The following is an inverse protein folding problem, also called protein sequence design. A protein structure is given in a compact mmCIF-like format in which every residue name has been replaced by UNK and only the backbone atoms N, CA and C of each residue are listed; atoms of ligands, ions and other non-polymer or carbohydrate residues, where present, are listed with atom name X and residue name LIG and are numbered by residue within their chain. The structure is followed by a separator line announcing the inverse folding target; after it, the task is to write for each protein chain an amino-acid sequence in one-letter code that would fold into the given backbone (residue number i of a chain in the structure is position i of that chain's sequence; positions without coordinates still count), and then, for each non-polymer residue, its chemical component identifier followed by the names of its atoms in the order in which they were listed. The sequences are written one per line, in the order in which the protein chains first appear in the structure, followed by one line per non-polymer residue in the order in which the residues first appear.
data_IF_490398450745
#
_entry.id   IF_490398450745
#
_cell.length_a   1.000
_cell.length_b   1.000
_cell.length_c   1.000
_cell.angle_alpha   90.00
_cell.angle_beta   90.00
_cell.angle_gamma   90.00
#
_symmetry.space_group_name_H-M   'P 1'
#
loop_
_entity.id
_entity.type
_entity.pdbx_description
1 polymer ?
#
# COMPACT_ATOMS: atom_id res chain seq x y z
N UNK A 1 14.40 -18.97 35.46
CA UNK A 1 13.24 -18.56 34.08
C UNK A 1 12.87 -17.01 34.36
N UNK A 2 13.17 -16.48 33.30
CA UNK A 2 12.55 -15.00 33.79
C UNK A 2 11.21 -14.76 34.01
N UNK A 3 10.66 -13.76 34.73
CA UNK A 3 9.34 -13.46 35.14
C UNK A 3 9.28 -12.18 35.50
N UNK A 4 8.28 -11.61 34.84
CA UNK A 4 7.38 -10.34 34.45
C UNK A 4 7.76 -9.89 36.00
N UNK A 5 8.45 -8.64 35.95
CA UNK A 5 8.86 -8.19 37.31
C UNK A 5 7.57 -6.83 37.32
N UNK A 6 6.51 -7.28 37.48
CA UNK A 6 5.38 -6.59 37.93
C UNK A 6 5.10 -5.59 38.45
N UNK A 7 5.93 -5.32 40.07
CA UNK A 7 6.61 -4.35 40.60
C UNK A 7 7.28 -3.11 39.66
N UNK A 8 7.53 -3.07 38.74
CA UNK A 8 8.16 -2.10 38.24
C UNK A 8 7.53 -1.22 37.35
N UNK A 9 6.23 -1.60 37.46
CA UNK A 9 5.23 -0.86 36.19
C UNK A 9 4.23 -0.49 36.92
N UNK A 10 4.01 1.00 36.49
CA UNK A 10 2.46 1.68 37.51
C UNK A 10 1.53 1.65 36.75
N UNK A 11 0.23 1.87 37.28
CA UNK A 11 -0.99 2.28 36.60
C UNK A 11 -0.78 2.25 35.23
N UNK A 12 -1.42 1.44 34.29
CA UNK A 12 -1.73 1.74 32.80
C UNK A 12 -0.93 0.10 31.74
N UNK A 13 -1.16 0.69 30.24
CA UNK A 13 -0.71 0.00 29.58
C UNK A 13 0.73 -0.19 29.24
N UNK A 14 1.57 -1.24 29.03
CA UNK A 14 2.58 -1.40 28.29
C UNK A 14 3.08 -2.56 27.37
N UNK A 15 3.62 -2.45 26.42
CA UNK A 15 4.15 -2.79 25.57
C UNK A 15 5.66 -3.89 24.97
N UNK A 16 5.71 -4.70 25.95
CA UNK A 16 6.95 -5.57 26.01
C UNK A 16 7.61 -6.77 25.73
N UNK A 17 8.71 -7.10 25.50
CA UNK A 17 8.97 -8.17 24.67
C UNK A 17 8.40 -9.45 25.76
N UNK A 18 8.38 -10.22 24.81
CA UNK A 18 7.29 -11.93 25.71
C UNK A 18 8.64 -12.57 25.57
N UNK A 19 8.73 -13.20 27.08
CA UNK A 19 9.63 -14.09 27.69
C UNK A 19 9.54 -14.93 27.10
N UNK A 20 8.94 -15.76 26.45
CA UNK A 20 8.61 -16.98 26.24
C UNK A 20 8.77 -16.94 24.39
N UNK A 21 8.27 -16.27 23.57
CA UNK A 21 8.48 -16.24 22.19
C UNK A 21 9.10 -14.69 21.38
N UNK A 22 9.80 -14.16 22.19
CA UNK A 22 10.24 -12.61 22.28
C UNK A 22 11.44 -12.50 21.27
N UNK A 23 11.89 -12.06 20.30
CA UNK A 23 12.89 -11.93 19.34
C UNK A 23 14.05 -10.94 19.44
N UNK A 24 14.82 -10.35 20.35
CA UNK A 24 15.74 -9.30 20.48
C UNK A 24 15.21 -8.19 21.13
N UNK A 25 15.28 -7.24 21.19
CA UNK A 25 15.56 -6.36 22.30
C UNK A 25 14.09 -5.31 21.91
N UNK A 26 13.81 -5.07 20.59
CA UNK A 26 12.78 -4.07 19.66
C UNK A 26 11.41 -5.29 20.06
N UNK A 27 11.08 -6.50 19.88
CA UNK A 27 10.64 -7.14 19.91
C UNK A 27 9.03 -6.74 20.87
N UNK A 28 7.99 -6.50 20.84
CA UNK A 28 6.99 -5.63 21.90
C UNK A 28 5.46 -6.57 21.69
N UNK A 29 5.59 -7.96 21.87
CA UNK A 29 4.73 -8.80 21.57
C UNK A 29 4.14 -8.84 22.40
N UNK A 30 4.10 -8.80 23.85
CA UNK A 30 3.37 -8.65 25.12
C UNK A 30 2.95 -7.65 25.62
N UNK A 31 1.81 -7.78 25.78
CA UNK A 31 0.95 -6.25 26.56
C UNK A 31 0.63 -6.73 27.83
N UNK A 32 1.23 -5.95 28.79
CA UNK A 32 0.56 -5.83 30.15
C UNK A 32 -0.01 -4.95 30.09
N UNK A 33 -1.02 -5.17 31.26
CA UNK A 33 -2.13 -4.03 32.19
C UNK A 33 -2.08 -4.06 33.17
N UNK A 34 -1.74 -2.86 33.83
CA UNK A 34 -2.02 -2.50 35.17
C UNK A 34 -3.02 -1.77 35.81
N UNK A 35 -4.00 -2.41 36.38
CA UNK A 35 -5.63 -1.45 36.97
C UNK A 35 -4.64 -1.25 38.25
N UNK A 36 -5.92 0.16 38.56
CA UNK A 36 -5.32 0.83 40.07
C UNK A 36 -5.41 0.24 41.15
N UNK A 37 -5.70 -0.90 41.46
CA UNK A 37 -5.47 -1.91 42.19
C UNK A 37 -4.09 -2.58 42.21
N UNK A 38 -3.41 -2.33 41.58
CA UNK A 38 -2.32 -3.26 41.80
C UNK A 38 -2.12 -4.54 40.46
N UNK A 39 -3.50 -4.49 40.57
CA UNK A 39 -3.49 -5.95 39.45
C UNK A 39 -3.16 -6.31 37.91
N UNK A 40 -2.42 -7.40 37.70
CA UNK A 40 -1.97 -6.80 36.58
C UNK A 40 -2.43 -8.12 35.78
N UNK A 41 -2.56 -7.95 34.00
CA UNK A 41 -2.78 -8.94 33.42
C UNK A 41 -1.60 -9.03 32.04
N UNK A 42 -0.96 -9.96 31.89
CA UNK A 42 0.02 -9.97 31.00
C UNK A 42 -0.71 -11.19 29.55
N UNK A 43 -1.12 -10.45 27.93
CA UNK A 43 -1.32 -11.38 27.16
C UNK A 43 -0.15 -11.33 26.12
N UNK A 44 0.09 -12.19 25.18
CA UNK A 44 0.64 -11.95 24.37
C UNK A 44 -0.13 -12.21 22.87
N UNK A 45 0.48 -11.34 22.18
CA UNK A 45 0.07 -11.30 20.82
C UNK A 45 0.35 -12.44 19.86
N UNK A 46 1.38 -13.56 20.53
CA UNK A 46 1.98 -14.22 19.37
C UNK A 46 1.78 -15.88 19.57
N UNK A 47 2.24 -15.91 21.04
CA UNK A 47 2.00 -17.37 21.49
C UNK A 47 0.84 -17.44 22.46
N UNK A 48 0.04 -16.53 22.71
CA UNK A 48 -1.27 -16.33 23.36
C UNK A 48 -0.83 -17.06 25.01
N UNK A 49 0.77 -16.47 25.41
CA UNK A 49 0.88 -16.70 27.24
C UNK A 49 0.17 -15.58 27.75
N UNK A 50 -0.59 -15.77 28.75
CA UNK A 50 -1.02 -15.39 29.96
C UNK A 50 -0.61 -15.16 31.27
N UNK A 51 -0.42 -14.37 31.64
CA UNK A 51 0.20 -14.18 33.35
C UNK A 51 -0.85 -13.38 34.20
N UNK A 52 -1.67 -13.99 34.84
CA UNK A 52 -1.94 -12.91 35.95
C UNK A 52 -1.89 -12.34 37.44
N UNK A 53 -1.63 -11.41 37.65
CA UNK A 53 -1.03 -11.21 39.18
C UNK A 53 -1.98 -10.22 39.96
N UNK A 54 -1.64 -10.88 40.79
CA UNK A 54 -2.64 -10.22 42.27
C UNK A 54 -1.84 -9.66 43.09
N UNK A 55 -1.56 -8.33 44.06
CA UNK A 55 -1.04 -7.84 44.78
C UNK A 55 -1.23 -9.09 46.39
N UNK A 56 -2.49 -9.56 46.53
CA UNK A 56 -2.28 -10.00 47.74
C UNK A 56 -2.27 -11.55 47.66
N UNK A 57 -2.37 -12.62 46.65
CA UNK A 57 -1.86 -13.67 45.92
C UNK A 57 -0.71 -13.94 45.53
N UNK A 58 0.04 -13.15 45.10
CA UNK A 58 0.95 -13.06 43.69
C UNK A 58 0.68 -13.52 42.07
N UNK A 59 1.59 -14.36 41.32
CA UNK A 59 1.22 -14.24 39.96
C UNK A 59 0.24 -15.24 40.37
N UNK A 60 -0.99 -15.81 39.75
CA UNK A 60 -2.19 -16.79 39.63
C UNK A 60 -2.79 -17.24 38.45
N UNK A 61 -2.45 -17.95 37.59
CA UNK A 61 -2.69 -18.54 36.19
C UNK A 61 -1.50 -18.29 35.25
N UNK A 62 -0.68 -19.15 34.90
CA UNK A 62 0.24 -19.43 33.92
C UNK A 62 -0.51 -20.23 33.17
N UNK A 63 -0.82 -19.52 31.61
CA UNK A 63 -1.40 -20.39 30.55
C UNK A 63 -0.84 -20.18 29.72
N UNK A 64 -0.35 -21.40 28.77
CA UNK A 64 0.21 -20.84 27.17
C UNK A 64 -0.89 -21.68 26.48
N UNK A 65 -1.49 -20.88 25.65
CA UNK A 65 -2.12 -21.13 24.39
C UNK A 65 -1.68 -23.09 23.77
N UNK A 66 -2.49 -23.80 23.84
CA UNK A 66 -2.00 -24.88 22.77
C UNK A 66 -1.51 -24.54 21.85
N UNK A 67 -0.28 -24.96 21.35
CA UNK A 67 0.88 -25.13 20.64
C UNK A 67 -0.31 -24.54 19.20
N UNK A 68 -0.64 -23.44 18.76
CA UNK A 68 -1.11 -22.86 17.56
C UNK A 68 0.36 -23.10 16.71
N UNK A 69 -0.15 -24.53 15.97
CA UNK A 69 0.37 -24.91 14.70
C UNK A 69 0.70 -23.36 13.91
N UNK A 70 2.09 -23.12 13.81
CA UNK A 70 2.37 -21.75 12.84
C UNK A 70 1.03 -21.96 11.94
N UNK A 71 0.45 -20.97 11.57
CA UNK A 71 -0.28 -20.50 10.08
C UNK A 71 0.87 -20.33 9.05
N UNK A 72 1.23 -21.59 8.41
CA UNK A 72 2.46 -21.45 7.64
C UNK A 72 1.29 -20.63 6.78
N UNK A 73 1.33 -19.64 6.72
CA UNK A 73 0.80 -18.71 5.97
C UNK A 73 1.95 -18.63 4.59
N UNK A 74 1.12 -19.45 3.29
CA UNK A 74 2.34 -19.79 2.51
C UNK A 74 3.06 -18.77 1.77
N UNK A 75 4.18 -18.53 2.24
CA UNK A 75 5.06 -17.00 1.93
C UNK A 75 5.15 -16.80 0.66
N UNK A 76 4.61 -17.66 -0.34
CA UNK A 76 4.07 -17.34 -1.96
C UNK A 76 3.35 -16.18 -1.95
N UNK A 77 3.84 -15.24 -2.23
CA UNK A 77 2.42 -13.67 -2.99
C UNK A 77 1.94 -14.39 -4.11
N UNK A 78 1.25 -14.44 -4.66
CA UNK A 78 0.49 -14.34 -5.88
C UNK A 78 1.17 -13.54 -6.57
N UNK A 79 1.56 -14.33 -8.27
CA UNK A 79 2.36 -13.86 -9.07
C UNK A 79 1.15 -13.15 -10.23
N UNK A 80 -0.08 -13.64 -10.01
CA UNK A 80 -1.24 -12.99 -10.67
C UNK A 80 -2.25 -12.84 -10.12
N UNK A 81 -3.03 -11.98 -10.54
CA UNK A 81 -4.62 -11.44 -9.99
C UNK A 81 -5.17 -13.04 -9.15
N UNK A 82 -5.61 -12.90 -8.45
CA UNK A 82 -6.29 -13.89 -7.43
C UNK A 82 -7.46 -13.74 -7.67
N UNK A 83 -8.24 -15.09 -7.38
CA UNK A 83 -9.71 -14.57 -8.15
C UNK A 83 -11.03 -13.79 -7.47
N UNK A 84 -10.16 -13.55 -5.50
CA UNK A 84 -10.63 -12.58 -5.30
C UNK A 84 -10.50 -10.90 -6.02
N UNK A 85 -9.32 -11.13 -5.83
CA UNK A 85 -9.12 -9.76 -6.54
C UNK A 85 -9.64 -9.82 -8.42
N UNK A 86 -9.88 -10.75 -9.08
CA UNK A 86 -11.12 -10.46 -10.39
C UNK A 86 -12.20 -9.74 -10.14
N UNK A 87 -12.74 -10.66 -9.02
CA UNK A 87 -13.81 -10.63 -8.23
C UNK A 87 -14.48 -9.02 -7.98
N UNK A 88 -13.29 -8.74 -7.11
CA UNK A 88 -13.27 -7.05 -6.90
C UNK A 88 -13.07 -5.95 -7.68
N UNK A 89 -12.15 -6.53 -8.87
CA UNK A 89 -11.89 -5.46 -10.29
C UNK A 89 -13.40 -5.52 -10.82
N UNK A 90 -13.98 -6.50 -10.96
CA UNK A 90 -15.36 -6.93 -12.07
C UNK A 90 -16.31 -6.03 -10.94
N UNK A 91 -16.17 -6.25 -9.59
CA UNK A 91 -17.33 -4.90 -9.00
C UNK A 91 -17.30 -4.32 -8.98
N UNK A 92 -15.95 -3.29 -9.39
CA UNK A 92 -15.67 -1.74 -9.69
C UNK A 92 -16.62 -0.94 -11.13
N UNK A 93 -16.77 0.11 -10.75
CA UNK A 93 -17.33 0.68 -11.88
C UNK A 93 -16.33 2.03 -12.50
N UNK A 94 -16.48 2.21 -14.07
CA UNK A 94 -15.91 3.15 -14.84
C UNK A 94 -15.87 4.61 -13.86
N UNK A 95 -14.99 5.28 -13.42
CA UNK A 95 -14.33 6.57 -12.94
C UNK A 95 -15.99 7.40 -13.36
N UNK A 96 -16.58 7.70 -12.22
CA UNK A 96 -18.22 8.64 -12.00
C UNK A 96 -18.21 8.83 -10.41
N UNK A 97 -19.25 9.32 -10.37
CA UNK A 97 -19.93 10.05 -8.66
C UNK A 97 -18.55 10.29 -8.27
N UNK A 98 -18.61 9.93 -6.92
CA UNK A 98 -17.71 10.64 -6.17
C UNK A 98 -16.40 10.72 -6.64
N UNK A 99 -15.91 9.32 -7.13
CA UNK A 99 -14.52 9.81 -8.19
C UNK A 99 -14.03 10.45 -9.03
N UNK A 100 -15.33 10.87 -9.45
CA UNK A 100 -14.85 12.05 -10.65
C UNK A 100 -14.92 13.09 -9.84
N UNK A 101 -15.98 13.51 -9.21
CA UNK A 101 -15.68 14.96 -7.99
C UNK A 101 -14.08 15.11 -6.71
N UNK A 102 -13.79 13.63 -6.79
CA UNK A 102 -12.07 13.72 -6.13
C UNK A 102 -11.69 14.35 -7.17
N UNK A 103 -11.12 13.47 -8.17
CA UNK A 103 -10.37 13.61 -9.42
C UNK A 103 -10.51 15.07 -9.87
N UNK A 104 -11.68 15.78 -10.10
CA UNK A 104 -12.14 16.99 -10.12
C UNK A 104 -11.36 18.25 -9.69
N UNK A 105 -11.69 18.07 -8.47
CA UNK A 105 -11.29 18.47 -7.00
C UNK A 105 -9.49 19.09 -6.99
N UNK A 106 -9.13 17.77 -7.69
CA UNK A 106 -7.77 17.62 -7.81
C UNK A 106 -7.12 18.28 -9.14
N UNK A 107 -8.21 18.60 -10.09
CA UNK A 107 -7.75 18.95 -11.38
C UNK A 107 -6.95 18.18 -12.02
N UNK A 108 -6.78 16.68 -11.72
CA UNK A 108 -6.75 16.06 -12.62
C UNK A 108 -7.42 15.26 -14.08
N UNK A 109 -6.92 15.36 -14.87
CA UNK A 109 -7.52 14.88 -16.29
C UNK A 109 -8.05 13.48 -16.00
N UNK A 110 -9.50 13.20 -16.63
CA UNK A 110 -10.14 11.59 -16.50
C UNK A 110 -9.57 10.65 -17.06
N UNK A 111 -9.14 9.81 -17.12
CA UNK A 111 -8.86 9.03 -18.43
C UNK A 111 -9.47 8.18 -18.89
N UNK A 112 -9.52 7.86 -20.44
CA UNK A 112 -10.52 6.93 -20.82
C UNK A 112 -11.34 5.78 -20.24
N UNK A 113 -12.35 5.27 -20.41
CA UNK A 113 -13.24 4.18 -19.77
C UNK A 113 -12.60 2.71 -19.38
N UNK A 114 -11.64 2.58 -20.62
CA UNK A 114 -10.58 1.05 -21.06
C UNK A 114 -9.64 1.18 -20.45
N UNK A 115 -9.24 2.44 -19.75
CA UNK A 115 -8.33 2.26 -18.86
C UNK A 115 -7.98 1.21 -17.36
N UNK A 116 -7.03 1.13 -16.59
CA UNK A 116 -6.66 0.43 -15.65
C UNK A 116 -7.23 0.97 -14.37
N UNK A 117 -7.97 2.37 -14.53
CA UNK A 117 -8.79 2.77 -13.14
C UNK A 117 -9.99 2.87 -13.59
N UNK A 118 -10.61 2.18 -12.08
CA UNK A 118 -12.00 2.58 -11.84
C UNK A 118 -12.40 2.89 -10.97
N UNK A 119 -13.55 2.59 -10.36
CA UNK A 119 -14.23 3.03 -8.60
C UNK A 119 -15.08 1.92 -7.98
N UNK A 120 -14.75 2.29 -6.29
CA UNK A 120 -15.72 1.42 -5.99
C UNK A 120 -16.03 2.47 -4.90
N UNK A 121 -17.86 2.72 -4.54
CA UNK A 121 -18.95 3.40 -4.19
C UNK A 121 -18.55 2.82 -2.79
N UNK A 122 -18.24 2.00 -2.08
CA UNK A 122 -18.24 1.43 -0.89
C UNK A 122 -17.40 0.31 -0.27
N UNK A 123 -15.92 0.16 -0.42
CA UNK A 123 -14.78 -0.50 -0.29
C UNK A 123 -14.38 -0.51 0.94
N UNK A 124 -14.72 -1.54 1.75
CA UNK A 124 -14.20 -2.08 2.80
C UNK A 124 -12.29 -2.39 3.05
N UNK A 125 -12.09 -1.14 4.13
CA UNK A 125 -10.13 -1.37 4.63
C UNK A 125 -10.28 -2.06 5.86
N UNK A 126 -9.18 -2.57 5.74
CA UNK A 126 -8.74 -3.47 6.84
C UNK A 126 -9.24 -3.11 8.14
N UNK A 127 -8.98 -1.79 8.45
CA UNK A 127 -9.20 -1.39 9.59
C UNK A 127 -11.00 -1.04 10.14
N UNK A 128 -11.65 -1.65 9.35
CA UNK A 128 -13.19 -1.69 9.23
C UNK A 128 -13.87 -0.21 9.09
N UNK A 129 -13.24 0.69 7.98
CA UNK A 129 -13.98 1.98 7.50
C UNK A 129 -14.41 1.12 6.41
N UNK A 130 -15.42 1.75 5.04
CA UNK A 130 -16.04 1.62 4.18
C UNK A 130 -16.32 2.44 3.62
N UNK A 131 -16.14 3.12 2.57
CA UNK A 131 -16.46 4.29 1.89
C UNK A 131 -15.50 4.09 0.10
N UNK A 132 -15.96 5.25 -0.59
CA UNK A 132 -15.35 5.37 -1.77
C UNK A 132 -14.09 5.10 -2.50
N UNK A 133 -13.52 4.30 -3.13
CA UNK A 133 -12.30 4.29 -3.73
C UNK A 133 -12.21 4.32 -5.08
N UNK A 134 -11.13 5.04 -5.11
CA UNK A 134 -10.29 4.30 -6.75
C UNK A 134 -9.74 3.15 -6.64
N UNK A 135 -9.56 2.56 -7.51
CA UNK A 135 -9.42 1.24 -7.89
C UNK A 135 -8.23 0.66 -9.41
N UNK A 136 -7.32 0.72 -9.44
CA UNK A 136 -6.45 0.66 -10.03
C UNK A 136 -6.16 -0.90 -10.11
N UNK A 137 -6.44 -1.33 -11.41
CA UNK A 137 -5.43 -2.12 -12.04
C UNK A 137 -4.13 -2.54 -12.05
N UNK A 138 -3.17 -2.96 -10.99
CA UNK A 138 -1.99 -3.51 -11.64
C UNK A 138 -1.53 -4.72 -12.57
N UNK A 139 -1.04 -3.82 -14.05
CA UNK A 139 -0.41 -4.91 -14.33
C UNK A 139 1.15 -4.91 -14.85
N UNK A 140 1.51 -6.00 -15.19
CA UNK A 140 3.11 -5.80 -15.46
C UNK A 140 3.50 -5.14 -16.68
N UNK A 141 4.58 -4.33 -16.68
CA UNK A 141 4.78 -3.37 -17.59
C UNK A 141 5.26 -4.01 -18.51
N UNK A 142 6.00 -5.30 -18.92
CA UNK A 142 6.71 -5.90 -20.30
C UNK A 142 5.09 -6.70 -20.32
N UNK A 143 4.99 -7.94 -19.66
CA UNK A 143 3.78 -8.78 -19.78
C UNK A 143 2.67 -9.07 -20.07
N UNK A 144 2.05 -7.52 -19.53
CA UNK A 144 0.86 -7.22 -19.26
C UNK A 144 0.08 -7.93 -18.49
N UNK A 145 0.26 -8.89 -17.49
CA UNK A 145 0.19 -9.92 -16.80
C UNK A 145 -0.84 -8.92 -15.70
N UNK A 146 -1.77 -9.23 -15.18
CA UNK A 146 -2.69 -8.41 -14.19
C UNK A 146 -1.84 -9.05 -12.69
N UNK A 147 -1.80 -8.17 -11.96
CA UNK A 147 -0.80 -8.76 -10.91
C UNK A 147 -1.38 -8.51 -9.61
N UNK A 148 -2.24 -7.20 -9.49
CA UNK A 148 -3.00 -6.60 -7.77
C UNK A 148 -3.74 -5.18 -8.09
N UNK A 149 -4.21 -5.21 -7.35
CA UNK A 149 -5.38 -3.90 -7.12
C UNK A 149 -4.35 -3.13 -6.35
N UNK A 150 -4.55 -1.59 -6.74
CA UNK A 150 -4.13 -0.15 -5.71
C UNK A 150 -5.62 0.17 -5.65
N UNK A 151 -5.81 0.51 -4.39
CA UNK A 151 -6.97 0.95 -3.65
C UNK A 151 -6.39 1.98 -2.75
N UNK A 152 -7.07 3.78 -3.38
CA UNK A 152 -7.07 4.73 -2.91
C UNK A 152 -8.36 5.17 -1.93
N UNK A 153 -8.69 5.46 -0.99
CA UNK A 153 -10.14 5.87 -0.03
C UNK A 153 -10.05 7.32 -0.10
N UNK A 154 -11.07 7.77 -0.70
CA UNK A 154 -11.59 9.57 -1.31
C UNK A 154 -12.25 9.96 -0.70
N UNK A 155 -12.48 11.28 -1.02
CA UNK A 155 -13.96 12.05 -0.74
C UNK A 155 -13.96 13.40 -2.23
N UNK A 156 -14.67 13.69 -1.76
CA UNK A 156 -15.13 14.37 -2.83
C UNK A 156 -14.64 15.57 -3.13
N UNK A 157 -13.88 16.45 -1.69
CA UNK A 157 -13.71 17.81 -1.57
C UNK A 157 -11.74 17.42 -2.60
N UNK A 158 -11.36 15.78 -2.98
CA UNK A 158 -10.09 16.04 -3.30
C UNK A 158 -9.02 15.70 -2.58
N UNK A 159 -9.40 15.51 -1.04
CA UNK A 159 -8.25 14.89 -0.13
C UNK A 159 -9.05 13.22 -0.34
N UNK A 160 -7.82 12.66 0.16
CA UNK A 160 -7.91 11.16 0.24
C UNK A 160 -8.80 11.29 1.64
N UNK A 161 -9.06 9.59 2.11
CA UNK A 161 -10.25 9.49 3.08
C UNK A 161 -9.21 9.46 4.76
N UNK A 162 -9.96 9.85 5.77
CA UNK A 162 -8.75 9.75 6.43
C UNK A 162 -8.94 8.21 7.66
N UNK A 163 -8.56 7.44 6.68
CA UNK A 163 -8.10 6.08 7.25
C UNK A 163 -6.74 5.86 6.90
N UNK A 164 -5.70 5.17 7.78
CA UNK A 164 -4.61 4.55 8.01
C UNK A 164 -4.64 3.77 7.41
N UNK A 165 -3.56 3.01 6.80
CA UNK A 165 -3.24 3.97 5.41
C UNK A 165 -3.99 4.68 4.60
N UNK A 166 -4.14 5.49 3.90
CA UNK A 166 -5.48 5.94 2.60
C UNK A 166 -5.70 5.11 1.71
N UNK A 167 -4.05 4.31 1.32
CA UNK A 167 -3.69 3.71 -0.05
C UNK A 167 -2.95 2.47 0.49
N UNK A 168 -3.73 1.45 -0.01
CA UNK A 168 -3.47 -0.05 0.03
C UNK A 168 -3.32 -1.09 -0.98
N UNK A 169 -2.29 -1.96 -1.50
CA UNK A 169 -2.31 -2.90 -2.47
C UNK A 169 -3.21 -3.78 -1.99
N UNK A 170 -3.83 -5.09 -2.91
CA UNK A 170 -4.68 -6.16 -2.50
C UNK A 170 -3.60 -7.06 -1.74
N UNK A 171 -3.57 -7.54 -0.39
CA UNK A 171 -2.68 -8.33 0.19
C UNK A 171 -2.15 -9.37 -0.24
N UNK A 172 -1.12 -9.75 -0.31
CA UNK A 172 -0.23 -11.22 -0.36
C UNK A 172 -0.31 -11.10 -2.27
N UNK A 173 0.06 -10.08 -3.15
CA UNK A 173 0.01 -10.34 -4.07
C UNK A 173 1.63 -9.43 -4.61
N UNK A 174 2.32 -9.85 -5.90
CA UNK A 174 3.77 -8.98 -5.78
C UNK A 174 3.58 -7.75 -6.92
N UNK A 175 3.77 -6.76 -6.33
CA UNK A 175 4.03 -5.21 -6.82
C UNK A 175 5.38 -4.72 -8.12
N UNK A 176 6.25 -5.95 -7.63
CA UNK A 176 7.80 -5.27 -8.71
C UNK A 176 7.31 -5.27 -10.72
N UNK A 177 7.80 -4.58 -10.88
CA UNK A 177 7.46 -4.35 -12.33
C UNK A 177 6.08 -3.86 -12.98
N UNK A 178 5.49 -3.73 -12.11
CA UNK A 178 3.90 -3.29 -12.19
C UNK A 178 3.95 -1.76 -12.40
N UNK A 179 2.56 -1.34 -13.05
CA UNK A 179 1.97 -0.10 -13.49
C UNK A 179 0.46 -0.31 -13.43
N UNK A 180 -0.19 0.97 -13.35
CA UNK A 180 -1.45 0.96 -14.15
C UNK A 180 -1.17 1.85 -15.24
N UNK A 181 -1.94 1.31 -16.11
CA UNK A 181 -2.44 1.53 -17.63
C UNK A 181 -3.47 2.57 -17.94
N UNK A 182 -3.31 4.05 -17.01
CA UNK A 182 -4.59 4.65 -16.82
C UNK A 182 -4.97 5.13 -18.76
N UNK A 183 -4.14 5.41 -19.10
CA UNK A 183 -4.62 5.24 -20.93
C UNK A 183 -4.17 3.95 -21.27
N UNK A 184 -4.99 2.29 -22.44
CA UNK A 184 -4.65 1.49 -22.75
C UNK A 184 -3.10 1.55 -23.54
N UNK A 185 -2.72 0.44 -23.61
CA UNK A 185 -1.50 0.06 -24.68
C UNK A 185 -1.78 0.36 -26.01
N UNK A 186 -3.00 0.08 -26.48
CA UNK A 186 -3.32 0.66 -27.63
C UNK A 186 -3.25 2.07 -27.83
N UNK A 187 -3.22 3.03 -27.24
CA UNK A 187 -3.04 4.42 -26.67
C UNK A 187 -1.70 4.69 -27.08
N UNK A 188 -0.63 3.44 -26.70
CA UNK A 188 0.58 4.20 -26.65
C UNK A 188 1.68 4.31 -28.22
N UNK A 189 1.93 5.07 -28.42
CA UNK A 189 2.44 5.04 -30.40
C UNK A 189 4.09 5.29 -29.80
N UNK A 190 4.42 6.27 -29.93
CA UNK A 190 5.84 6.51 -29.38
C UNK A 190 6.46 7.25 -28.34
N UNK A 191 5.35 7.82 -27.81
CA UNK A 191 5.21 8.70 -26.40
C UNK A 191 4.52 8.17 -25.28
N UNK A 192 5.04 8.57 -23.95
CA UNK A 192 4.58 7.77 -22.66
C UNK A 192 5.10 8.58 -21.69
N UNK A 193 3.78 9.38 -21.48
CA UNK A 193 3.85 9.80 -19.62
C UNK A 193 4.39 8.55 -18.51
N UNK A 194 5.16 9.27 -17.64
CA UNK A 194 5.15 8.06 -16.35
C UNK A 194 5.06 9.31 -15.30
N UNK A 195 4.40 8.81 -13.91
CA UNK A 195 4.83 9.48 -12.56
C UNK A 195 4.49 8.10 -11.67
N UNK A 196 4.96 8.29 -10.43
CA UNK A 196 4.85 7.76 -8.95
C UNK A 196 3.60 7.53 -9.06
N UNK A 197 2.26 8.34 -8.56
CA UNK A 197 0.95 8.41 -8.22
C UNK A 197 0.08 8.46 -9.15
N UNK A 198 -0.84 7.89 -9.28
CA UNK A 198 -2.30 8.16 -10.37
C UNK A 198 -2.54 9.23 -10.60
N UNK A 199 -2.53 10.38 -9.44
CA UNK A 199 -2.99 11.55 -9.40
C UNK A 199 -1.66 12.98 -10.17
N UNK A 200 -0.50 12.53 -9.72
CA UNK A 200 0.03 12.83 -10.57
C UNK A 200 0.71 12.62 -11.72
N UNK A 201 0.40 11.26 -12.14
CA UNK A 201 0.17 11.13 -13.60
C UNK A 201 -1.19 11.59 -14.33
N UNK A 202 -2.29 12.11 -13.55
CA UNK A 202 -3.76 12.56 -14.15
C UNK A 202 -3.19 14.25 -14.19
N UNK A 203 -2.10 14.31 -13.32
CA UNK A 203 -2.20 15.77 -13.78
C UNK A 203 -0.92 15.98 -14.86
N UNK A 204 -0.09 15.23 -15.46
CA UNK A 204 0.68 14.99 -16.19
C UNK A 204 -0.31 14.68 -18.06
N UNK A 205 -1.12 14.00 -17.57
CA UNK A 205 -2.33 13.92 -18.98
C UNK A 205 -2.71 15.44 -19.56
N UNK A 206 -3.11 16.56 -18.76
CA UNK A 206 -3.05 17.92 -19.14
C UNK A 206 -1.85 18.14 -20.28
N UNK A 207 -0.65 18.06 -20.23
CA UNK A 207 0.44 18.15 -21.09
C UNK A 207 0.32 17.32 -22.37
N UNK A 208 0.15 15.92 -21.91
CA UNK A 208 0.86 14.80 -22.70
C UNK A 208 -0.20 13.67 -22.59
N UNK A 209 -0.31 12.83 -23.46
CA UNK A 209 -1.03 11.33 -23.39
C UNK A 209 -0.76 10.59 -24.36
N UNK A 210 -0.13 9.31 -24.10
CA UNK A 210 -1.09 8.48 -23.01
C UNK A 210 0.12 8.63 -21.74
N UNK A 211 -0.65 8.53 -20.82
CA UNK A 211 -0.22 7.95 -19.48
C UNK A 211 -0.40 7.27 -18.33
N UNK A 212 0.28 6.67 -17.37
CA UNK A 212 1.17 5.43 -17.00
C UNK A 212 1.35 5.87 -15.26
N UNK A 213 0.62 4.90 -14.55
CA UNK A 213 1.40 5.45 -12.94
C UNK A 213 2.03 3.78 -12.45
N UNK A 214 3.34 4.61 -11.69
CA UNK A 214 4.09 2.94 -11.46
C UNK A 214 4.19 2.57 -9.79
N UNK A 215 3.03 3.04 -9.38
CA UNK A 215 2.60 2.99 -8.04
C UNK A 215 3.58 3.17 -7.04
N UNK A 216 4.38 3.02 -6.97
CA UNK A 216 5.19 3.44 -5.55
C UNK A 216 6.75 4.33 -6.62
N UNK A 217 7.85 4.68 -5.75
CA UNK A 217 9.14 5.29 -6.44
C UNK A 217 10.38 4.18 -6.80
N UNK A 218 9.78 3.47 -6.16
CA UNK A 218 10.55 1.52 -6.59
C UNK A 218 10.40 1.22 -8.11
N UNK A 219 9.21 1.16 -8.49
CA UNK A 219 8.71 0.45 -9.49
C UNK A 219 8.90 1.50 -10.41
N UNK A 220 8.79 2.92 -10.28
CA UNK A 220 8.90 4.02 -11.18
C UNK A 220 10.51 3.87 -11.45
N UNK A 221 11.53 3.49 -10.46
CA UNK A 221 12.75 3.67 -10.74
C UNK A 221 13.50 2.46 -11.48
N UNK A 222 12.78 1.47 -11.30
CA UNK A 222 12.83 -0.05 -12.06
C UNK A 222 11.67 0.11 -12.98
N UNK A 223 11.52 1.02 -13.86
CA UNK A 223 10.56 1.11 -15.01
C UNK A 223 11.61 0.61 -15.93
N UNK A 224 11.65 -0.22 -16.82
CA UNK A 224 12.46 -1.09 -17.83
C UNK A 224 11.89 -0.29 -18.79
N UNK A 225 13.50 0.10 -20.20
CA UNK A 225 12.82 0.57 -21.18
C UNK A 225 11.99 -0.49 -22.39
N UNK A 226 10.66 0.10 -22.64
CA UNK A 226 9.51 -0.50 -22.93
C UNK A 226 9.80 -0.27 -24.71
N UNK A 227 9.76 -1.50 -25.72
CA UNK A 227 10.04 -1.53 -27.21
C UNK A 227 8.50 -0.69 -27.68
N UNK A 228 9.34 -0.07 -29.05
CA UNK A 228 8.57 1.10 -29.22
C UNK A 228 8.33 2.67 -28.66
N UNK A 229 8.55 2.53 -27.80
CA UNK A 229 8.66 4.12 -26.78
C UNK A 229 9.81 4.83 -27.41
N UNK A 230 10.10 6.15 -27.62
CA UNK A 230 10.95 6.57 -28.09
C UNK A 230 10.94 8.19 -27.50
N UNK A 231 10.12 8.79 -27.11
CA UNK A 231 10.11 9.51 -25.92
C UNK A 231 9.52 9.07 -24.98
N UNK A 232 9.92 9.49 -23.28
CA UNK A 232 8.98 9.27 -22.51
C UNK A 232 9.38 10.65 -21.31
N UNK A 233 8.23 11.05 -20.83
CA UNK A 233 7.93 12.10 -19.84
C UNK A 233 8.06 11.79 -18.70
N UNK A 234 8.57 11.97 -17.75
CA UNK A 234 8.41 11.23 -16.34
C UNK A 234 8.33 12.60 -15.13
N UNK A 235 6.37 12.28 -14.93
CA UNK A 235 6.72 13.53 -13.85
C UNK A 235 7.17 13.60 -12.55
N UNK A 236 7.60 13.81 -11.55
CA UNK A 236 8.37 14.16 -10.47
C UNK A 236 7.92 14.39 -9.45
N UNK A 237 7.84 13.73 -8.58
CA UNK A 237 7.20 13.94 -7.10
C UNK A 237 8.15 14.95 -6.29
N UNK A 238 7.62 15.94 -5.31
CA UNK A 238 8.34 16.81 -5.07
C UNK A 238 9.00 16.46 -3.93
N UNK A 239 9.38 14.87 -3.56
CA UNK A 239 10.13 14.70 -2.63
C UNK A 239 11.74 13.88 -2.80
N UNK A 240 12.52 13.79 -1.95
CA UNK A 240 13.68 13.02 -2.34
C UNK A 240 14.11 11.37 -3.04
N UNK A 241 12.79 10.71 -2.47
CA UNK A 241 12.60 9.86 -3.03
C UNK A 241 12.43 9.29 -4.44
N UNK A 242 11.11 10.28 -4.75
CA UNK A 242 10.48 10.47 -6.37
C UNK A 242 11.39 11.38 -6.97
N UNK A 243 12.12 12.12 -6.66
CA UNK A 243 13.68 12.78 -7.39
C UNK A 243 14.34 11.60 -7.97
N UNK A 244 15.06 10.88 -7.11
CA UNK A 244 15.99 9.86 -7.17
C UNK A 244 15.46 8.54 -7.99
N UNK A 245 14.02 8.18 -8.26
CA UNK A 245 13.66 7.32 -8.76
C UNK A 245 13.78 7.94 -10.57
N UNK A 246 12.70 9.42 -10.45
CA UNK A 246 13.04 9.99 -11.77
C UNK A 246 14.40 9.77 -12.27
N UNK A 247 15.15 10.30 -11.96
CA UNK A 247 16.43 10.56 -12.33
C UNK A 247 17.15 9.09 -12.67
N UNK A 248 17.04 8.38 -12.05
CA UNK A 248 17.32 6.98 -12.19
C UNK A 248 16.32 6.16 -13.69
N UNK A 249 15.02 5.90 -13.66
CA UNK A 249 14.52 6.03 -14.77
C UNK A 249 15.16 6.69 -15.39
N UNK A 250 14.92 8.17 -15.71
CA UNK A 250 15.26 8.68 -17.13
C UNK A 250 16.92 8.58 -17.64
N UNK A 251 17.65 7.92 -16.63
CA UNK A 251 19.27 7.61 -16.67
C UNK A 251 19.22 6.54 -18.08
N UNK A 252 18.27 5.80 -17.44
CA UNK A 252 18.20 3.83 -18.11
C UNK A 252 17.71 4.54 -19.56
N UNK A 253 16.59 5.53 -19.48
CA UNK A 253 16.36 5.59 -20.92
C UNK A 253 16.95 6.07 -21.66
N UNK A 254 17.27 7.48 -20.93
CA UNK A 254 18.76 8.00 -21.88
C UNK A 254 19.63 7.10 -22.44
N UNK A 255 20.25 5.97 -21.12
CA UNK A 255 21.36 5.14 -22.12
C UNK A 255 20.69 4.18 -23.27
N UNK A 256 19.89 3.88 -23.17
CA UNK A 256 18.88 3.01 -24.45
C UNK A 256 18.86 3.80 -25.42
N UNK A 257 19.17 5.06 -25.23
CA UNK A 257 18.73 6.18 -26.81
C UNK A 257 17.64 6.59 -26.83
N UNK A 258 16.47 6.80 -25.83
CA UNK A 258 15.23 7.09 -26.34
C UNK A 258 15.37 8.73 -25.45
N UNK A 259 14.90 9.44 -25.89
CA UNK A 259 14.64 11.10 -25.19
C UNK A 259 13.54 10.94 -24.12
N UNK A 260 14.36 11.82 -23.18
CA UNK A 260 13.96 11.48 -22.11
C UNK A 260 13.41 12.87 -21.15
N UNK A 261 12.33 13.54 -20.46
CA UNK A 261 12.00 14.61 -20.30
C UNK A 261 11.22 14.67 -18.88
N UNK A 262 11.98 15.06 -17.70
CA UNK A 262 11.56 15.19 -16.52
C UNK A 262 10.83 16.59 -16.36
N UNK A 263 9.59 16.14 -15.67
CA UNK A 263 8.72 17.39 -15.66
C UNK A 263 8.16 17.51 -13.83
N UNK A 264 8.65 18.81 -13.29
CA UNK A 264 8.63 18.76 -11.63
C UNK A 264 7.29 19.84 -11.91
N UNK A 265 6.24 19.95 -11.46
CA UNK A 265 5.32 20.52 -11.02
C UNK A 265 5.83 21.55 -10.17
N UNK A 266 5.69 23.07 -10.46
CA UNK A 266 6.39 24.29 -9.67
C UNK A 266 5.10 24.33 -8.54
N UNK A 267 5.33 24.58 -7.38
CA UNK A 267 3.80 24.60 -6.20
C UNK A 267 3.57 26.11 -6.46
#
# INVERSE_FOLDING_TARGET
MSAIAWSHYATGNYRVRCLVCGRGARDKTLGLTIAASGAGVAHCFRCDFTETYRPERGVSGRAYGRERMPIVTPSEKYHALSDYGRDLWNACRAVSCEALAYLNARHCRIPPADGDLRWHPSLKHPNGYAGPALVGLVTHAVTRESMTLHKTWIRTDGRKAEVDPPRLLLGRHRKAGGVIRLWPDEAVTSGLGVAEGIETALSLAHGDVPVWACIDAGNLKALPVLAGIESLIVAVDDDLAGKAAADACAQRWADAGREVVEVVYGG
#
